data_IF_738476378384
#
_entry.id   IF_738476378384
#
_cell.length_a   1.000
_cell.length_b   1.000
_cell.length_c   1.000
_cell.angle_alpha   90.00
_cell.angle_beta   90.00
_cell.angle_gamma   90.00
#
_symmetry.space_group_name_H-M   'P 1'
#
loop_
_entity.id
_entity.type
_entity.pdbx_description
1 polymer ?
#
# COMPACT_ATOMS: atom_id res chain seq x y z
N UNK A 1 14.51 -37.58 16.76
CA UNK A 1 14.19 -36.51 17.63
C UNK A 1 16.01 -35.60 17.47
N UNK A 2 15.94 -34.43 16.73
CA UNK A 2 16.85 -33.28 16.80
C UNK A 2 17.24 -33.11 18.41
N UNK A 3 18.33 -33.00 18.52
CA UNK A 3 18.99 -32.08 20.06
C UNK A 3 19.22 -30.37 19.33
N UNK A 4 18.74 -29.62 19.98
CA UNK A 4 19.24 -28.44 19.80
C UNK A 4 19.93 -27.43 21.31
N UNK A 5 20.75 -27.34 20.93
CA UNK A 5 21.32 -26.85 22.32
C UNK A 5 21.06 -25.31 22.63
N UNK A 6 20.49 -24.78 23.71
CA UNK A 6 19.89 -22.77 23.44
C UNK A 6 20.54 -23.02 24.61
N UNK A 7 21.50 -21.58 24.16
CA UNK A 7 22.15 -20.79 25.45
C UNK A 7 21.11 -19.74 25.73
N UNK A 8 21.12 -19.92 27.05
CA UNK A 8 19.71 -18.60 27.65
C UNK A 8 20.94 -17.94 28.69
N UNK A 9 20.61 -16.65 28.82
CA UNK A 9 21.01 -16.02 30.49
C UNK A 9 20.59 -16.88 31.73
N UNK A 10 21.20 -16.61 32.43
CA UNK A 10 21.10 -17.20 33.90
C UNK A 10 20.01 -16.99 34.92
N UNK A 11 19.79 -15.73 34.43
CA UNK A 11 18.33 -15.31 34.64
C UNK A 11 16.87 -15.93 34.50
N UNK A 12 17.00 -16.14 32.90
CA UNK A 12 16.07 -16.75 32.54
C UNK A 12 15.92 -18.04 32.51
N UNK A 13 17.28 -18.82 32.24
CA UNK A 13 17.10 -20.30 32.66
C UNK A 13 16.61 -20.82 34.60
N UNK A 14 17.12 -19.62 35.36
CA UNK A 14 16.34 -19.60 36.66
C UNK A 14 14.95 -19.53 36.78
N UNK A 15 14.48 -18.79 36.03
CA UNK A 15 13.25 -18.34 35.71
C UNK A 15 12.30 -19.98 35.08
N UNK A 16 12.90 -20.18 34.03
CA UNK A 16 12.66 -21.24 33.36
C UNK A 16 12.39 -22.71 33.77
N UNK A 17 13.46 -22.64 35.11
CA UNK A 17 13.23 -23.98 36.04
C UNK A 17 12.07 -23.76 37.27
N UNK A 18 12.37 -22.60 37.90
CA UNK A 18 11.02 -22.24 39.27
C UNK A 18 9.63 -22.67 38.12
N UNK A 19 8.99 -22.53 36.83
CA UNK A 19 8.02 -22.44 36.35
C UNK A 19 8.18 -24.40 36.12
N UNK A 20 9.38 -24.42 35.54
CA UNK A 20 9.37 -26.11 35.44
C UNK A 20 8.69 -26.85 36.84
N UNK A 21 9.28 -26.43 37.80
CA UNK A 21 9.33 -26.89 39.30
C UNK A 21 7.78 -26.73 39.95
N UNK A 22 6.85 -25.60 39.76
CA UNK A 22 5.67 -24.87 40.27
C UNK A 22 4.66 -26.03 39.31
N UNK A 23 5.03 -26.53 37.85
CA UNK A 23 4.28 -27.26 37.26
C UNK A 23 4.21 -28.61 37.14
N UNK A 24 5.52 -29.16 38.18
CA UNK A 24 5.86 -30.37 38.10
C UNK A 24 6.11 -31.15 36.94
N UNK A 25 6.97 -30.14 35.80
CA UNK A 25 7.33 -30.90 34.66
C UNK A 25 8.61 -30.44 34.11
N UNK A 26 9.49 -30.92 32.96
CA UNK A 26 10.83 -30.88 33.23
C UNK A 26 10.94 -29.30 32.35
N UNK A 27 12.12 -28.57 32.40
CA UNK A 27 12.37 -27.62 31.71
C UNK A 27 12.37 -27.44 30.02
N UNK A 28 12.53 -28.80 29.59
CA UNK A 28 12.59 -29.17 28.32
C UNK A 28 10.62 -29.33 27.67
N UNK A 29 9.87 -29.44 28.51
CA UNK A 29 8.70 -29.43 28.22
C UNK A 29 7.72 -28.07 28.13
N UNK A 30 8.50 -27.38 28.97
CA UNK A 30 8.05 -25.69 28.76
C UNK A 30 8.69 -24.90 27.90
N UNK A 31 9.57 -25.41 27.56
CA UNK A 31 10.27 -24.61 26.39
C UNK A 31 9.60 -25.11 24.91
N UNK A 32 9.27 -26.04 25.04
CA UNK A 32 8.25 -27.02 23.56
C UNK A 32 7.35 -26.04 23.60
N UNK A 33 6.55 -26.09 25.24
CA UNK A 33 5.18 -25.26 25.00
C UNK A 33 5.30 -23.17 24.44
N UNK A 34 6.05 -23.53 25.08
CA UNK A 34 6.30 -22.02 24.60
C UNK A 34 6.99 -21.80 23.21
N UNK A 35 7.73 -22.30 22.51
CA UNK A 35 8.19 -22.61 21.17
C UNK A 35 6.56 -22.84 20.31
N UNK A 36 5.75 -24.15 20.59
CA UNK A 36 4.90 -24.26 19.80
C UNK A 36 4.23 -23.06 20.16
N UNK A 37 3.38 -22.52 21.28
CA UNK A 37 2.48 -20.95 21.20
C UNK A 37 2.88 -20.19 20.69
N UNK A 38 4.65 -20.00 20.41
CA UNK A 38 5.26 -18.85 19.62
C UNK A 38 4.80 -19.33 18.11
N UNK A 39 5.03 -20.21 17.23
CA UNK A 39 4.94 -20.80 16.47
C UNK A 39 3.40 -20.62 15.87
N UNK A 40 2.57 -20.96 16.58
CA UNK A 40 1.28 -21.02 16.09
C UNK A 40 0.61 -19.78 16.60
N UNK A 41 1.11 -18.97 17.40
CA UNK A 41 1.04 -18.03 17.52
C UNK A 41 0.69 -16.97 16.04
N UNK A 42 0.06 -16.45 15.64
CA UNK A 42 -0.50 -15.85 13.99
C UNK A 42 0.73 -14.45 13.59
N UNK A 43 2.03 -14.91 13.46
CA UNK A 43 2.82 -13.51 12.65
C UNK A 43 1.59 -13.05 12.00
N UNK A 44 1.74 -11.80 12.42
CA UNK A 44 1.75 -10.77 12.04
C UNK A 44 1.85 -11.02 10.08
N UNK A 45 0.60 -10.87 9.69
CA UNK A 45 0.65 -11.69 7.71
C UNK A 45 1.81 -10.56 6.97
N UNK A 46 2.77 -11.23 6.67
CA UNK A 46 3.68 -10.44 5.45
C UNK A 46 2.89 -9.95 4.73
N UNK A 47 1.39 -9.86 4.64
CA UNK A 47 0.55 -9.43 3.28
C UNK A 47 0.56 -7.93 3.43
N UNK A 48 0.81 -7.66 4.53
CA UNK A 48 0.46 -6.16 4.97
C UNK A 48 1.66 -5.05 3.73
N UNK A 49 2.53 -5.36 3.72
CA UNK A 49 3.21 -4.63 2.51
C UNK A 49 2.83 -4.80 1.26
N UNK A 50 2.43 -6.18 0.93
CA UNK A 50 1.70 -6.51 -0.65
C UNK A 50 0.70 -5.71 -0.50
N UNK A 51 -0.69 -5.41 0.53
CA UNK A 51 -2.02 -5.14 0.67
C UNK A 51 -1.51 -3.36 0.14
N UNK A 52 -0.31 -3.12 0.89
CA UNK A 52 -0.29 -1.54 1.00
C UNK A 52 0.45 -1.18 -0.73
N UNK A 53 1.38 -1.95 -1.12
CA UNK A 53 1.84 -1.46 -2.33
C UNK A 53 0.59 -2.07 -3.58
N UNK A 54 -0.34 -2.63 -3.08
CA UNK A 54 -1.44 -2.97 -4.00
C UNK A 54 -2.59 -1.74 -4.19
N UNK A 55 -2.71 -1.06 -2.66
CA UNK A 55 -3.64 -0.20 -2.14
C UNK A 55 -2.52 1.26 -3.39
N UNK A 56 -1.30 1.14 -2.99
CA UNK A 56 -0.78 2.63 -3.76
C UNK A 56 -1.01 2.24 -5.20
N UNK A 57 -1.02 1.15 -6.25
CA UNK A 57 -1.14 1.14 -7.26
C UNK A 57 -2.62 1.43 -7.53
N UNK A 58 -3.61 1.10 -6.79
CA UNK A 58 -4.91 1.59 -6.98
C UNK A 58 -5.04 2.96 -6.78
N UNK A 59 -4.42 3.94 -5.87
CA UNK A 59 -4.12 5.68 -5.64
C UNK A 59 -3.85 6.24 -7.25
N UNK A 60 -2.34 5.63 -7.98
CA UNK A 60 -1.75 6.28 -8.99
C UNK A 60 -2.54 6.15 -10.23
N UNK A 61 -3.93 5.02 -9.78
CA UNK A 61 -4.35 4.95 -11.43
C UNK A 61 -5.56 5.89 -10.96
N UNK A 62 -6.31 6.05 -10.24
CA UNK A 62 -7.46 6.85 -9.53
C UNK A 62 -7.03 8.24 -9.88
N UNK A 63 -5.90 8.92 -9.33
CA UNK A 63 -5.41 10.37 -9.63
C UNK A 63 -5.64 10.53 -11.21
N UNK A 64 -4.46 9.11 -12.49
CA UNK A 64 -4.41 9.72 -13.62
C UNK A 64 -5.85 9.87 -14.20
N UNK A 65 -7.16 8.63 -13.47
CA UNK A 65 -8.34 9.08 -14.26
C UNK A 65 -9.10 10.29 -13.88
N UNK A 66 -8.92 10.62 -12.64
CA UNK A 66 -9.31 12.28 -12.21
C UNK A 66 -8.84 13.32 -13.38
N UNK A 67 -7.74 13.29 -13.17
CA UNK A 67 -7.05 14.12 -14.11
C UNK A 67 -7.77 14.03 -15.98
N UNK A 68 -7.51 13.04 -15.98
CA UNK A 68 -8.06 12.76 -17.43
C UNK A 68 -9.33 13.26 -17.98
N UNK A 69 -10.37 12.93 -17.04
CA UNK A 69 -11.62 13.23 -16.82
C UNK A 69 -12.03 14.73 -16.56
N UNK A 70 -11.00 15.72 -15.79
CA UNK A 70 -10.56 17.06 -15.42
C UNK A 70 -10.65 17.31 -16.90
N UNK A 71 -9.72 17.05 -17.98
CA UNK A 71 -9.14 17.66 -18.79
C UNK A 71 -10.70 17.23 -20.02
N UNK A 72 -11.15 16.29 -19.90
CA UNK A 72 -12.47 16.34 -21.40
C UNK A 72 -13.52 17.14 -20.55
N UNK A 73 -13.79 17.28 -19.17
CA UNK A 73 -14.65 18.32 -18.40
C UNK A 73 -14.74 19.60 -19.01
N UNK A 74 -12.90 19.84 -18.99
CA UNK A 74 -12.90 21.43 -19.35
C UNK A 74 -13.05 21.60 -21.41
N UNK A 75 -12.61 20.67 -21.88
CA UNK A 75 -12.86 20.80 -23.24
C UNK A 75 -14.02 20.84 -23.70
N UNK A 76 -14.86 20.37 -22.86
CA UNK A 76 -16.79 20.33 -23.56
C UNK A 76 -17.35 21.05 -22.75
N UNK A 77 -16.79 21.46 -21.53
CA UNK A 77 -17.44 22.97 -21.00
C UNK A 77 -16.74 24.30 -22.48
N UNK A 78 -16.25 24.34 -23.05
CA UNK A 78 -15.48 25.09 -23.57
C UNK A 78 -15.96 24.71 -25.19
N UNK A 79 -16.70 24.09 -25.65
CA UNK A 79 -16.96 23.05 -26.81
C UNK A 79 -18.71 23.77 -26.53
N UNK A 80 -18.99 23.42 -25.62
CA UNK A 80 -20.36 24.32 -25.30
C UNK A 80 -20.64 25.51 -25.52
N UNK A 81 -19.55 26.23 -24.87
CA UNK A 81 -19.27 27.73 -24.63
C UNK A 81 -19.47 28.18 -26.19
N UNK A 82 -18.33 27.53 -26.67
CA UNK A 82 -18.28 27.75 -28.37
C UNK A 82 -19.42 27.66 -28.99
N UNK A 83 -20.26 26.71 -29.14
CA UNK A 83 -21.29 26.52 -29.77
C UNK A 83 -22.49 27.33 -29.90
N UNK A 84 -22.74 28.42 -28.42
CA UNK A 84 -23.52 28.85 -27.85
C UNK A 84 -22.87 30.68 -28.69
N UNK A 85 -21.16 30.43 -29.45
CA UNK A 85 -21.20 31.84 -29.39
C UNK A 85 -20.40 31.84 -31.17
N UNK A 86 -20.71 30.78 -31.89
CA UNK A 86 -20.79 29.74 -33.02
C UNK A 86 -20.81 31.09 -34.14
N UNK A 87 -21.72 32.25 -33.87
CA UNK A 87 -21.78 33.66 -35.09
C UNK A 87 -20.74 34.02 -35.15
N UNK A 88 -19.81 34.12 -34.16
CA UNK A 88 -18.42 35.21 -34.42
C UNK A 88 -16.63 35.08 -33.70
N UNK A 89 -16.81 33.41 -33.67
CA UNK A 89 -15.35 32.80 -32.97
C UNK A 89 -14.55 32.76 -34.51
N UNK A 90 -13.28 34.17 -34.54
CA UNK A 90 -12.43 33.59 -35.10
C UNK A 90 -11.16 32.51 -34.94
N UNK A 91 -10.96 31.88 -35.89
CA UNK A 91 -10.21 30.58 -35.65
C UNK A 91 -8.83 30.99 -34.92
N UNK A 92 -8.26 32.08 -35.19
CA UNK A 92 -7.08 32.37 -34.63
C UNK A 92 -7.05 32.85 -33.02
N UNK A 93 -8.24 33.19 -32.62
CA UNK A 93 -8.63 33.49 -30.68
C UNK A 93 -9.15 32.11 -30.11
N UNK A 94 -9.26 30.91 -31.08
CA UNK A 94 -9.87 29.59 -30.32
C UNK A 94 -8.45 29.41 -29.56
N UNK A 95 -8.78 29.90 -28.31
CA UNK A 95 -7.78 29.11 -26.93
C UNK A 95 -7.75 27.66 -27.19
N UNK A 96 -8.66 27.10 -27.58
CA UNK A 96 -8.73 25.48 -27.23
C UNK A 96 -8.14 24.70 -28.36
N UNK A 97 -8.24 25.66 -29.85
CA UNK A 97 -7.34 25.39 -31.50
C UNK A 97 -6.10 25.07 -30.75
N UNK A 98 -5.70 26.28 -30.58
CA UNK A 98 -4.41 26.52 -30.06
C UNK A 98 -3.73 25.85 -28.95
N UNK A 99 -4.38 25.51 -27.39
CA UNK A 99 -3.64 24.65 -26.55
C UNK A 99 -3.66 23.08 -27.67
N UNK A 100 -4.60 22.65 -28.10
CA UNK A 100 -4.59 21.44 -29.33
C UNK A 100 -3.54 21.19 -29.86
N UNK A 101 -3.48 22.30 -30.42
CA UNK A 101 -1.89 22.47 -31.13
C UNK A 101 -0.88 22.34 -31.04
N UNK A 102 -0.78 23.35 -30.03
CA UNK A 102 1.02 23.98 -29.19
C UNK A 102 0.77 22.75 -28.21
N UNK A 103 0.36 22.24 -27.59
CA UNK A 103 0.74 21.29 -26.74
C UNK A 103 1.75 20.49 -26.51
N UNK A 104 3.14 20.78 -26.53
CA UNK A 104 4.08 19.99 -26.13
C UNK A 104 4.10 18.81 -24.80
N UNK A 105 3.57 18.07 -25.45
CA UNK A 105 2.59 17.17 -24.08
C UNK A 105 3.85 16.79 -22.88
N UNK A 106 4.01 17.73 -21.65
CA UNK A 106 4.74 17.50 -20.79
C UNK A 106 3.86 16.86 -19.72
N UNK A 107 2.45 16.63 -19.95
CA UNK A 107 1.41 15.92 -18.84
C UNK A 107 1.57 14.52 -18.54
N UNK A 108 2.80 13.70 -19.15
CA UNK A 108 2.89 12.71 -19.02
C UNK A 108 3.84 12.12 -17.80
N UNK A 109 4.42 12.98 -17.25
CA UNK A 109 5.26 13.37 -15.84
C UNK A 109 3.94 12.97 -14.77
#
# INVERSE_FOLDING_TARGET
MKKITVRVDDYIYDRLFLVAKDNSTSTNKVINAILEKYINEPKEINHLSEIDNKLQMIYNQLDRISKRQYKHFKLSQQHFANFGYLSNADIKEDKCLNDILNNKDNFNE
#
